data_IF_621898807320
#
_entry.id   IF_621898807320
#
_cell.length_a   1.000
_cell.length_b   1.000
_cell.length_c   1.000
_cell.angle_alpha   90.00
_cell.angle_beta   90.00
_cell.angle_gamma   90.00
#
_symmetry.space_group_name_H-M   'P 1'
#
loop_
_entity.id
_entity.type
_entity.pdbx_description
1 polymer ?
#
# COMPACT_ATOMS: atom_id res chain seq x y z
N UNK A 1 -10.69 -19.64 -6.61
CA UNK A 1 -10.50 -19.32 -8.28
C UNK A 1 -10.75 -18.03 -8.51
N UNK A 2 -10.78 -17.39 -9.54
CA UNK A 2 -10.67 -15.76 -10.09
C UNK A 2 -11.99 -15.36 -9.44
N UNK A 3 -12.97 -15.56 -9.15
CA UNK A 3 -14.13 -15.34 -7.60
C UNK A 3 -13.60 -14.92 -6.70
N UNK A 4 -12.68 -15.40 -5.84
CA UNK A 4 -11.98 -15.35 -4.80
C UNK A 4 -11.03 -14.68 -4.72
N UNK A 5 -10.29 -14.37 -5.74
CA UNK A 5 -9.28 -13.00 -6.05
C UNK A 5 -10.23 -11.63 -6.04
N UNK A 6 -11.20 -11.54 -6.99
CA UNK A 6 -12.28 -10.81 -7.42
C UNK A 6 -12.99 -10.30 -6.28
N UNK A 7 -13.32 -11.07 -5.06
CA UNK A 7 -13.86 -10.80 -3.79
C UNK A 7 -13.05 -10.04 -3.11
N UNK A 8 -11.63 -10.47 -2.89
CA UNK A 8 -11.08 -10.03 -1.97
C UNK A 8 -10.32 -8.81 -2.81
N UNK A 9 -10.48 -8.38 -3.66
CA UNK A 9 -9.90 -7.44 -4.17
C UNK A 9 -11.03 -5.82 -4.04
N UNK A 10 -12.33 -6.68 -4.20
CA UNK A 10 -13.30 -5.27 -3.86
C UNK A 10 -13.35 -5.46 -2.66
N UNK A 11 -13.53 -6.05 -1.56
CA UNK A 11 -13.46 -5.75 -0.06
C UNK A 11 -12.05 -5.18 0.22
N UNK A 12 -11.33 -5.25 -0.29
CA UNK A 12 -9.81 -4.36 0.41
C UNK A 12 -10.05 -3.10 -0.56
N UNK A 13 -10.23 -2.67 -1.57
CA UNK A 13 -10.63 -1.81 -2.03
C UNK A 13 -11.62 -0.51 -1.28
N UNK A 14 -12.92 -1.36 -0.92
CA UNK A 14 -13.97 -0.52 -0.31
C UNK A 14 -13.14 -0.19 1.13
N UNK A 15 -12.64 -0.84 1.89
CA UNK A 15 -11.94 -0.95 3.26
C UNK A 15 -10.97 0.54 2.87
N UNK A 16 -10.30 0.70 2.25
CA UNK A 16 -9.22 1.29 1.81
C UNK A 16 -9.75 2.38 1.00
N UNK A 17 -10.65 2.68 0.50
CA UNK A 17 -11.37 4.28 0.01
C UNK A 17 -11.90 4.51 1.17
N UNK A 18 -12.58 3.74 1.91
CA UNK A 18 -13.21 4.56 2.99
C UNK A 18 -12.39 5.32 4.19
N UNK A 19 -11.52 4.45 4.06
CA UNK A 19 -10.07 4.98 5.16
C UNK A 19 -9.37 6.39 4.65
N UNK A 20 -9.26 6.34 2.82
CA UNK A 20 -8.63 7.35 2.72
C UNK A 20 -9.42 8.60 2.62
N UNK A 21 -10.64 8.77 2.78
CA UNK A 21 -11.42 10.04 2.94
C UNK A 21 -11.04 10.62 4.53
N UNK A 22 -10.82 9.62 5.48
CA UNK A 22 -10.69 10.07 7.16
C UNK A 22 -9.26 10.67 6.75
N UNK A 23 -8.48 9.98 5.78
CA UNK A 23 -6.69 10.19 5.72
C UNK A 23 -6.51 11.55 4.95
N UNK A 24 -7.28 11.93 4.59
CA UNK A 24 -7.09 13.06 3.43
C UNK A 24 -8.09 13.75 4.40
N UNK A 25 -8.95 13.90 4.77
CA UNK A 25 -8.92 15.04 5.40
C UNK A 25 -8.36 15.62 6.67
N UNK A 26 -7.68 14.56 7.05
CA UNK A 26 -6.95 15.02 8.54
C UNK A 26 -5.51 15.35 8.02
N UNK A 27 -5.05 14.95 6.29
CA UNK A 27 -3.76 15.70 5.95
C UNK A 27 -4.09 16.96 5.63
N UNK A 28 -5.59 17.61 5.29
CA UNK A 28 -5.84 18.87 5.00
C UNK A 28 -6.06 19.89 5.78
N UNK A 29 -6.58 19.14 7.05
CA UNK A 29 -6.23 19.49 8.89
C UNK A 29 -4.95 20.10 8.75
N UNK A 30 -3.94 19.17 8.68
CA UNK A 30 -2.72 19.87 8.83
C UNK A 30 -1.83 20.72 7.63
N UNK A 31 -2.61 21.09 6.98
CA UNK A 31 -2.35 21.97 5.83
C UNK A 31 -2.00 21.99 4.34
N UNK A 32 -2.29 19.93 4.19
CA UNK A 32 -2.34 19.76 2.76
C UNK A 32 -2.83 20.11 1.99
N UNK A 33 -2.10 19.94 1.13
CA UNK A 33 -3.54 20.36 -0.78
C UNK A 33 -2.84 19.94 -1.55
N UNK A 34 -3.49 20.17 -2.75
CA UNK A 34 -2.91 19.46 -3.96
C UNK A 34 -1.44 19.97 -4.93
N UNK A 35 -1.31 21.23 -4.08
CA UNK A 35 0.22 22.02 -3.97
C UNK A 35 1.44 20.96 -3.12
N UNK A 36 0.70 20.45 -2.63
CA UNK A 36 2.17 19.92 -1.51
C UNK A 36 2.88 18.19 -1.79
N UNK A 37 3.94 18.48 -2.03
CA UNK A 37 4.74 17.43 -1.81
C UNK A 37 4.94 16.60 -0.98
N UNK A 38 4.21 15.03 -1.07
CA UNK A 38 4.18 14.15 -0.07
C UNK A 38 5.07 13.02 -0.27
N UNK A 39 5.50 12.25 0.61
CA UNK A 39 6.08 11.32 0.62
C UNK A 39 5.07 9.86 1.14
N UNK A 40 4.42 9.38 0.74
CA UNK A 40 3.70 8.62 0.92
C UNK A 40 4.15 7.12 1.27
N UNK A 41 4.21 6.93 2.70
CA UNK A 41 4.72 5.41 2.88
C UNK A 41 3.25 4.41 3.35
N UNK A 42 3.95 3.32 2.80
CA UNK A 42 2.65 1.94 2.36
C UNK A 42 3.28 1.07 3.22
N UNK A 43 2.42 -0.61 3.25
CA UNK A 43 2.54 -1.31 4.04
C UNK A 43 1.72 -2.63 3.40
N UNK A 44 2.14 -3.58 3.19
CA UNK A 44 1.38 -4.67 3.30
C UNK A 44 1.48 -6.26 3.91
N UNK A 45 0.85 -6.98 4.18
CA UNK A 45 0.88 -8.16 4.93
C UNK A 45 0.87 -9.28 3.54
N UNK A 46 1.78 -10.17 3.53
CA UNK A 46 2.59 -10.96 2.50
C UNK A 46 2.40 -12.53 3.10
N UNK A 47 1.63 -13.17 2.83
CA UNK A 47 1.76 -14.50 2.77
C UNK A 47 2.71 -15.54 3.53
N UNK A 48 3.93 -15.47 2.72
CA UNK A 48 5.19 -15.83 3.17
C UNK A 48 6.22 -15.03 2.35
N UNK A 49 7.38 -15.59 2.63
CA UNK A 49 8.65 -14.98 2.53
C UNK A 49 8.82 -14.83 0.65
N UNK A 50 8.34 -15.85 -0.01
CA UNK A 50 8.63 -15.79 -1.29
C UNK A 50 7.05 -14.94 -1.63
N UNK A 51 5.97 -14.51 -1.41
CA UNK A 51 5.36 -13.57 -1.55
C UNK A 51 5.97 -12.09 -1.47
N UNK A 52 6.29 -11.92 -0.38
CA UNK A 52 7.03 -10.35 -0.08
C UNK A 52 8.08 -10.50 -1.16
N UNK A 53 8.59 -11.35 -1.36
CA UNK A 53 10.14 -10.93 -2.46
C UNK A 53 9.64 -10.53 -3.67
N UNK A 54 8.64 -11.58 -3.73
CA UNK A 54 7.87 -11.00 -5.09
C UNK A 54 7.37 -10.02 -5.45
N UNK A 55 6.57 -9.70 -4.71
CA UNK A 55 6.11 -7.99 -4.52
C UNK A 55 7.16 -7.05 -4.73
N UNK A 56 7.83 -7.29 -3.50
CA UNK A 56 9.33 -5.78 -3.74
C UNK A 56 9.86 -6.11 -5.36
N UNK A 57 10.23 -6.96 -5.78
CA UNK A 57 10.76 -7.46 -7.09
C UNK A 57 9.76 -6.30 -8.05
N UNK A 58 8.53 -6.71 -8.08
CA UNK A 58 7.62 -5.85 -8.97
C UNK A 58 7.64 -4.39 -8.16
N UNK A 59 7.24 -3.60 -7.24
CA UNK A 59 7.44 -2.72 -6.86
C UNK A 59 8.40 -1.82 -7.54
N UNK A 60 9.91 -2.45 -7.21
CA UNK A 60 11.12 -2.12 -7.75
C UNK A 60 11.38 -1.94 -9.33
N UNK A 61 10.67 -2.89 -10.03
CA UNK A 61 10.54 -2.91 -11.45
C UNK A 61 9.85 -1.53 -12.08
N UNK A 62 8.45 -1.61 -11.17
CA UNK A 62 7.55 -1.14 -12.15
C UNK A 62 7.65 0.45 -11.37
N UNK A 63 8.13 1.20 -10.37
CA UNK A 63 8.23 2.01 -9.35
C UNK A 63 9.88 2.71 -9.22
N UNK A 64 9.95 4.04 -8.43
CA UNK A 64 10.60 4.49 -7.73
C UNK A 64 11.26 4.38 -6.42
N UNK A 65 9.91 3.52 -5.97
CA UNK A 65 10.01 3.22 -4.59
C UNK A 65 10.63 2.54 -3.87
N UNK A 66 11.34 3.15 -2.64
CA UNK A 66 12.25 2.74 -1.63
C UNK A 66 10.84 1.35 -1.00
N UNK A 67 11.64 0.11 -0.92
CA UNK A 67 10.52 -0.68 -0.64
C UNK A 67 11.99 -1.66 0.19
N UNK A 68 11.19 -2.31 1.02
CA UNK A 68 11.67 -3.21 2.15
C UNK A 68 10.84 -4.11 2.34
N UNK A 69 11.58 -5.35 3.11
CA UNK A 69 10.87 -6.81 3.55
C UNK A 69 11.44 -6.71 5.17
N UNK A 70 9.96 -6.61 5.82
CA UNK A 70 10.03 -7.19 7.31
C UNK A 70 9.25 -8.35 7.81
N UNK A 71 10.23 -9.10 8.41
CA UNK A 71 9.64 -9.82 9.64
C UNK A 71 9.74 -10.01 10.79
N UNK A 72 8.80 -10.46 11.22
CA UNK A 72 8.11 -10.37 13.08
C UNK A 72 7.71 -11.47 13.09
N UNK A 73 7.77 -11.85 14.67
CA UNK A 73 7.61 -13.49 15.39
C UNK A 73 8.32 -14.28 15.76
N UNK A 74 8.17 -15.17 16.07
CA UNK A 74 8.99 -16.28 16.51
C UNK A 74 9.42 -17.32 15.66
N UNK A 75 10.48 -17.64 15.44
CA UNK A 75 11.12 -19.12 14.41
C UNK A 75 10.05 -19.91 13.59
N UNK A 76 8.92 -19.97 14.12
CA UNK A 76 7.93 -21.11 13.65
C UNK A 76 6.71 -20.22 13.25
N UNK A 77 6.85 -19.10 13.75
CA UNK A 77 5.32 -17.96 13.46
C UNK A 77 6.19 -16.69 12.75
N UNK A 78 6.68 -16.62 11.65
CA UNK A 78 7.41 -14.86 11.35
C UNK A 78 6.14 -14.97 10.39
N UNK A 79 5.61 -13.35 10.41
CA UNK A 79 4.68 -12.53 9.93
C UNK A 79 5.90 -12.10 8.91
N UNK A 80 5.33 -11.67 7.99
CA UNK A 80 6.26 -11.20 6.84
C UNK A 80 5.15 -10.12 6.25
N UNK A 81 5.57 -8.76 6.05
CA UNK A 81 5.19 -7.78 5.71
C UNK A 81 6.27 -7.15 4.39
N UNK A 82 5.59 -6.39 3.75
CA UNK A 82 6.11 -5.14 2.66
C UNK A 82 5.99 -4.07 3.01
N UNK A 83 7.24 -3.07 3.13
CA UNK A 83 6.76 -1.62 3.46
C UNK A 83 7.57 -0.87 2.76
N UNK A 84 7.47 0.30 2.10
CA UNK A 84 8.55 1.29 1.42
C UNK A 84 7.56 2.76 1.46
N UNK A 85 8.25 3.76 0.95
CA UNK A 85 8.04 4.93 0.46
C UNK A 85 7.76 5.23 -0.88
N UNK A 86 6.99 6.26 -1.10
CA UNK A 86 7.10 7.12 -2.47
C UNK A 86 7.91 7.95 -2.63
N UNK A 87 8.56 8.36 -3.61
CA UNK A 87 9.62 9.52 -3.75
C UNK A 87 8.30 10.86 -3.54
N UNK A 88 8.92 12.00 -3.29
CA UNK A 88 7.81 13.00 -3.01
C UNK A 88 7.02 13.40 -4.28
N UNK A 89 6.16 13.36 -3.99
CA UNK A 89 4.84 13.84 -4.94
C UNK A 89 3.81 14.45 -4.49
N UNK A 90 3.17 15.24 -5.38
CA UNK A 90 1.96 16.56 -5.26
C UNK A 90 0.72 15.24 -5.75
N UNK A 91 -0.16 15.05 -4.57
CA UNK A 91 -1.40 14.31 -4.98
C UNK A 91 -2.50 14.98 -4.53
N UNK A 92 -3.76 14.41 -4.91
CA UNK A 92 -5.32 14.59 -4.79
C UNK A 92 -5.93 13.43 -4.48
N UNK A 93 -7.01 13.74 -3.38
CA UNK A 93 -7.79 12.30 -3.00
C UNK A 93 -8.06 11.46 -4.40
N UNK A 94 -8.21 11.76 -5.51
CA UNK A 94 -8.46 10.87 -6.53
C UNK A 94 -7.12 10.39 -7.00
N UNK A 95 -6.22 10.67 -6.96
CA UNK A 95 -4.54 10.27 -7.41
C UNK A 95 -4.36 9.30 -6.19
N UNK A 96 -4.69 9.40 -4.97
CA UNK A 96 -4.34 8.51 -3.80
C UNK A 96 -5.24 7.56 -4.20
N UNK A 97 -6.90 7.30 -4.22
CA UNK A 97 -7.85 6.95 -4.33
C UNK A 97 -7.30 5.61 -6.18
N UNK A 98 -6.96 6.21 -6.79
CA UNK A 98 -6.59 5.25 -7.94
C UNK A 98 -5.12 4.85 -7.46
N UNK A 99 -4.04 5.35 -7.07
CA UNK A 99 -2.55 4.70 -5.97
C UNK A 99 -2.98 3.78 -5.73
N UNK A 100 -4.07 3.74 -4.65
CA UNK A 100 -4.47 2.91 -3.43
C UNK A 100 -5.09 1.58 -4.41
N UNK A 101 -6.07 1.85 -5.36
CA UNK A 101 -6.30 0.53 -6.49
C UNK A 101 -5.14 -0.12 -7.07
N UNK A 102 -4.26 0.70 -7.44
CA UNK A 102 -3.25 -0.29 -8.19
C UNK A 102 -1.95 -0.95 -7.68
N UNK A 103 -2.03 -0.73 -5.85
CA UNK A 103 -1.27 -1.28 -4.41
C UNK A 103 -2.14 -2.05 -4.18
N UNK A 104 -3.53 -2.40 -4.26
CA UNK A 104 -4.20 -3.50 -3.77
C UNK A 104 -3.91 -4.09 -5.04
N UNK A 105 -4.13 -3.47 -5.86
CA UNK A 105 -4.07 -4.73 -7.27
C UNK A 105 -2.72 -5.72 -7.14
N UNK A 106 -1.33 -4.86 -7.21
CA UNK A 106 -0.45 -5.46 -7.42
C UNK A 106 -0.07 -6.54 -6.09
N UNK A 107 -0.53 -6.00 -5.01
CA UNK A 107 -0.02 -6.92 -3.91
C UNK A 107 -1.15 -8.14 -4.03
N UNK A 108 -2.20 -8.21 -4.22
CA UNK A 108 -2.97 -9.76 -4.86
C UNK A 108 -2.78 -10.36 -5.42
N UNK A 109 -1.65 -10.27 -7.11
CA UNK A 109 -1.22 -10.50 -7.74
C UNK A 109 -0.25 -11.30 -7.06
N UNK A 110 0.88 -10.75 -6.05
CA UNK A 110 1.56 -11.53 -5.57
C UNK A 110 1.32 -12.37 -4.12
N UNK A 111 0.03 -12.61 -3.88
CA UNK A 111 -0.28 -12.77 -2.28
C UNK A 111 0.24 -11.83 -1.20
N UNK A 112 -0.36 -11.29 -1.79
CA UNK A 112 -0.04 -9.74 0.07
C UNK A 112 -1.09 -8.83 -0.42
N UNK A 113 -1.59 -8.26 0.56
CA UNK A 113 -2.95 -7.60 1.14
C UNK A 113 -2.10 -6.42 1.51
N UNK A 114 -3.02 -5.34 0.74
CA UNK A 114 -2.53 -4.26 1.25
C UNK A 114 -3.06 -3.48 2.24
N UNK A 115 -2.18 -3.24 3.45
CA UNK A 115 -2.51 -2.64 4.59
C UNK A 115 -2.86 -1.55 5.03
N UNK A 116 -2.03 -0.65 4.14
CA UNK A 116 -2.47 0.84 4.61
C UNK A 116 -1.36 1.83 4.00
N UNK A 117 -1.80 2.86 4.21
CA UNK A 117 -0.70 4.19 3.96
C UNK A 117 -1.18 5.61 4.69
N UNK A 118 -0.20 6.16 5.03
CA UNK A 118 0.35 7.43 5.41
C UNK A 118 1.57 8.32 4.76
N UNK A 119 1.36 9.59 5.46
CA UNK A 119 2.10 10.61 4.47
C UNK A 119 2.96 11.35 5.85
N UNK A 120 3.81 11.20 5.70
CA UNK A 120 4.87 12.23 6.24
C UNK A 120 4.86 13.53 6.13
N UNK A 121 3.88 14.45 7.48
CA UNK A 121 3.93 15.73 7.62
C UNK A 121 4.19 16.74 8.22
#
# INVERSE_FOLDING_TARGET
MADDLDTRYRQLLAKQLTMNEETWRALQEHGVDESTNLRLDFSYNARDEASAKSLKTVLEEQTDYEVNIVSDGAMFRKKWSVSGSTQPTSVSKEIIDQWVDWMVTAGLHENCEFDGWGAQV
#
